data_IF_401823952977
#
_entry.id   IF_401823952977
#
_cell.length_a   1.000
_cell.length_b   1.000
_cell.length_c   1.000
_cell.angle_alpha   90.00
_cell.angle_beta   90.00
_cell.angle_gamma   90.00
#
_symmetry.space_group_name_H-M   'P 1'
#
loop_
_entity.id
_entity.type
_entity.pdbx_description
1 polymer ?
#
# COMPACT_ATOMS: atom_id res chain seq x y z
N UNK A 1 26.93 27.63 15.50
CA UNK A 1 25.59 27.27 14.84
C UNK A 1 25.65 25.85 15.39
N UNK A 2 25.05 25.01 16.25
CA UNK A 2 24.26 24.10 16.30
C UNK A 2 24.20 23.20 15.77
N UNK A 3 24.49 21.95 14.54
CA UNK A 3 23.82 21.57 13.82
C UNK A 3 22.58 20.95 14.15
N UNK A 4 21.14 20.62 13.66
CA UNK A 4 20.33 20.09 13.67
C UNK A 4 20.26 18.90 13.76
N UNK A 5 19.99 17.91 14.69
CA UNK A 5 19.89 16.61 14.66
C UNK A 5 18.61 16.24 14.42
N UNK A 6 18.46 14.98 13.29
CA UNK A 6 17.62 14.60 12.63
C UNK A 6 17.66 12.62 12.81
N UNK A 7 16.99 11.99 13.95
CA UNK A 7 16.58 10.59 13.61
C UNK A 7 15.67 10.27 13.55
N UNK A 8 15.59 9.00 13.14
CA UNK A 8 14.82 7.77 13.26
C UNK A 8 14.37 7.47 14.46
N UNK A 9 12.87 7.63 14.65
CA UNK A 9 11.94 7.47 15.97
C UNK A 9 11.71 5.74 15.59
N UNK A 10 10.80 5.45 14.76
CA UNK A 10 10.44 4.47 14.23
C UNK A 10 9.82 3.79 12.85
N UNK A 11 10.08 2.76 12.64
CA UNK A 11 9.91 2.08 11.79
C UNK A 11 8.86 1.56 11.23
N UNK A 12 8.34 1.12 10.26
CA UNK A 12 6.89 -0.15 9.90
C UNK A 12 7.56 -0.17 8.47
N UNK A 13 6.69 -1.02 7.68
CA UNK A 13 6.97 -1.61 6.75
C UNK A 13 5.86 -3.10 6.28
N UNK A 14 5.56 -2.96 5.03
CA UNK A 14 5.11 -3.86 4.63
C UNK A 14 5.48 -4.54 2.93
N UNK A 15 5.70 -5.53 2.90
CA UNK A 15 6.59 -5.47 1.52
C UNK A 15 6.04 -7.31 1.05
N UNK A 16 7.16 -7.70 0.40
CA UNK A 16 6.86 -9.28 -0.41
C UNK A 16 7.38 -10.11 0.61
N UNK A 17 8.50 -9.35 1.56
CA UNK A 17 9.23 -10.69 2.41
C UNK A 17 8.02 -11.00 3.53
N UNK A 18 7.58 -9.83 3.76
CA UNK A 18 6.93 -9.80 5.40
C UNK A 18 6.13 -8.78 5.64
N UNK A 19 5.09 -8.76 6.19
CA UNK A 19 3.92 -7.65 6.55
C UNK A 19 4.64 -6.61 7.75
N UNK A 20 5.97 -6.80 8.62
CA UNK A 20 6.37 -6.20 9.56
C UNK A 20 7.59 -5.99 9.31
N UNK A 21 8.52 -4.84 10.07
CA UNK A 21 9.67 -4.91 10.12
C UNK A 21 11.23 -5.68 10.61
N UNK A 22 10.78 -6.54 11.12
CA UNK A 22 11.56 -7.65 12.30
C UNK A 22 11.30 -9.42 11.29
N UNK A 23 10.36 -9.33 10.72
CA UNK A 23 10.97 -10.64 9.74
C UNK A 23 10.76 -10.12 8.33
N UNK A 24 10.99 -8.82 7.81
CA UNK A 24 11.22 -8.10 7.01
C UNK A 24 12.92 -8.56 6.94
N UNK A 25 13.39 -7.89 7.96
CA UNK A 25 14.57 -8.07 8.24
C UNK A 25 15.43 -9.69 7.74
N UNK A 26 14.98 -10.14 8.88
CA UNK A 26 15.00 -11.76 9.09
C UNK A 26 15.27 -12.14 7.73
N UNK A 27 14.45 -12.29 7.02
CA UNK A 27 14.33 -12.76 5.15
C UNK A 27 15.34 -12.06 4.80
N UNK A 28 15.73 -11.03 4.75
CA UNK A 28 16.27 -10.13 3.81
C UNK A 28 17.98 -10.43 4.07
N UNK A 29 18.18 -10.72 5.80
CA UNK A 29 19.60 -11.00 6.05
C UNK A 29 19.62 -12.53 5.57
N UNK A 30 19.35 -13.07 5.53
CA UNK A 30 19.11 -14.78 4.88
C UNK A 30 18.92 -14.72 3.46
N UNK A 31 18.66 -13.67 2.87
CA UNK A 31 18.64 -13.79 1.35
C UNK A 31 17.53 -14.71 0.55
N UNK A 32 16.70 -14.46 1.75
CA UNK A 32 14.98 -14.49 0.90
C UNK A 32 14.66 -13.62 -0.23
N UNK A 33 14.14 -14.09 -1.59
CA UNK A 33 13.56 -13.69 -2.43
C UNK A 33 11.79 -13.24 -2.57
N UNK A 34 11.64 -11.84 -2.14
CA UNK A 34 9.79 -11.58 -1.88
C UNK A 34 9.46 -11.94 -3.91
N UNK A 35 10.37 -12.11 -4.27
CA UNK A 35 9.26 -11.88 -5.94
C UNK A 35 9.12 -13.70 -5.89
N UNK A 36 7.75 -14.17 -6.61
CA UNK A 36 7.19 -15.15 -7.57
C UNK A 36 6.69 -14.86 -8.42
N UNK A 37 5.80 -15.80 -8.76
CA UNK A 37 4.87 -15.70 -9.68
C UNK A 37 3.73 -15.12 -9.32
N UNK A 38 3.18 -14.14 -10.44
CA UNK A 38 1.61 -13.33 -10.04
C UNK A 38 0.61 -14.16 -9.73
N UNK A 39 -0.21 -13.89 -8.96
CA UNK A 39 -1.55 -14.38 -8.45
C UNK A 39 -2.49 -13.23 -8.32
N UNK A 40 -2.12 -12.13 -8.36
CA UNK A 40 -3.53 -11.09 -7.93
C UNK A 40 -4.05 -10.70 -9.59
N UNK A 41 -3.46 -11.04 -10.89
CA UNK A 41 -4.03 -11.28 -12.23
C UNK A 41 -3.57 -12.34 -13.39
N UNK A 42 -4.08 -13.13 -13.95
CA UNK A 42 -4.10 -13.66 -15.25
C UNK A 42 -2.39 -12.87 -15.93
N UNK A 43 -1.60 -13.66 -16.05
CA UNK A 43 0.05 -13.54 -16.68
C UNK A 43 -0.31 -14.41 -17.90
N UNK A 44 -1.15 -14.86 -18.37
CA UNK A 44 -1.05 -15.86 -19.83
C UNK A 44 -0.65 -15.68 -20.91
N UNK A 45 -0.93 -14.35 -21.33
CA UNK A 45 -0.61 -13.20 -22.53
C UNK A 45 0.79 -12.32 -21.89
N UNK A 46 1.26 -12.14 -20.78
CA UNK A 46 2.03 -11.70 -20.83
C UNK A 46 3.42 -12.09 -20.57
N UNK A 47 4.49 -10.72 -21.12
CA UNK A 47 6.18 -11.76 -21.03
C UNK A 47 6.83 -12.06 -19.74
N UNK A 48 6.35 -10.93 -18.64
CA UNK A 48 6.61 -11.23 -17.73
C UNK A 48 5.64 -11.71 -16.81
N UNK A 49 6.10 -13.03 -16.06
CA UNK A 49 5.26 -13.73 -14.85
C UNK A 49 5.23 -13.75 -13.22
N UNK A 50 6.36 -12.54 -12.98
CA UNK A 50 6.99 -12.61 -11.69
C UNK A 50 6.95 -11.46 -11.35
N UNK A 51 6.96 -11.32 -10.28
CA UNK A 51 6.67 -9.62 -9.54
C UNK A 51 6.58 -9.84 -7.91
N UNK A 52 7.23 -8.54 -7.25
CA UNK A 52 6.94 -8.70 -5.73
C UNK A 52 5.35 -7.98 -4.95
N UNK A 53 4.51 -9.88 -4.96
CA UNK A 53 3.29 -8.99 -4.13
C UNK A 53 3.02 -9.21 -2.76
N UNK A 54 2.65 -8.31 -1.98
CA UNK A 54 2.26 -7.96 -0.58
C UNK A 54 1.68 -9.32 -0.45
N UNK A 55 1.83 -10.18 0.64
CA UNK A 55 0.85 -11.31 0.63
C UNK A 55 0.40 -11.33 2.11
N UNK A 56 -0.84 -11.97 2.68
CA UNK A 56 -1.15 -12.08 3.80
C UNK A 56 -1.86 -10.75 4.38
N UNK A 57 -1.89 -10.04 3.23
CA UNK A 57 -3.00 -8.81 3.81
C UNK A 57 -4.16 -8.23 3.17
N UNK A 58 -5.22 -8.10 3.78
CA UNK A 58 -6.32 -7.79 3.55
C UNK A 58 -7.04 -6.61 4.29
N UNK A 59 -6.82 -5.58 3.23
CA UNK A 59 -7.29 -4.20 3.55
C UNK A 59 -8.58 -4.17 4.37
N UNK A 60 -9.79 -4.91 3.94
CA UNK A 60 -11.34 -4.99 4.50
C UNK A 60 -11.69 -5.78 6.05
N UNK A 61 -10.39 -6.36 6.44
CA UNK A 61 -10.17 -6.94 7.71
C UNK A 61 -9.46 -5.80 8.64
N UNK A 62 -8.65 -5.24 7.83
CA UNK A 62 -7.62 -4.21 8.55
C UNK A 62 -8.43 -3.17 8.81
N UNK A 63 -8.85 -2.75 7.77
CA UNK A 63 -9.38 -1.14 8.00
C UNK A 63 -10.82 -1.31 8.04
N UNK A 64 -11.97 -1.93 7.49
CA UNK A 64 -13.08 -2.45 7.64
C UNK A 64 -13.75 -2.05 6.09
N UNK A 65 -14.46 -2.61 5.76
CA UNK A 65 -14.99 -2.62 4.03
C UNK A 65 -15.11 -1.45 3.48
N UNK A 66 -15.95 -0.29 4.43
CA UNK A 66 -16.24 1.11 4.11
C UNK A 66 -15.21 1.62 3.76
N UNK A 67 -13.82 1.42 4.76
CA UNK A 67 -13.08 2.55 4.24
C UNK A 67 -11.69 2.04 3.38
N UNK A 68 -11.66 0.38 3.29
CA UNK A 68 -10.87 0.02 2.08
C UNK A 68 -11.33 0.55 0.81
N UNK A 69 -12.93 -0.04 0.47
CA UNK A 69 -13.60 0.55 -0.91
C UNK A 69 -13.05 1.91 -1.39
N UNK A 70 -13.03 2.62 -0.49
CA UNK A 70 -13.04 4.29 -1.07
C UNK A 70 -11.49 4.29 -1.42
N UNK A 71 -10.18 3.47 -0.97
CA UNK A 71 -9.16 3.93 -1.13
C UNK A 71 -8.20 2.53 -2.31
N UNK A 72 -7.33 2.77 -3.03
CA UNK A 72 -6.32 2.04 -3.64
C UNK A 72 -5.25 1.15 -2.66
N UNK A 73 -4.97 0.39 -3.67
CA UNK A 73 -4.23 -0.84 -2.40
C UNK A 73 -3.28 -0.07 -2.10
N UNK A 74 -2.42 0.79 -3.14
CA UNK A 74 -1.26 2.10 -2.89
C UNK A 74 -1.35 2.84 -1.48
N UNK A 75 -2.53 3.26 -0.61
CA UNK A 75 -3.22 3.80 0.44
C UNK A 75 -3.06 3.00 1.13
N UNK A 76 -3.61 1.45 1.04
CA UNK A 76 -4.13 0.60 2.09
C UNK A 76 -2.22 0.38 2.24
N UNK A 77 -1.55 -0.34 1.87
CA UNK A 77 0.14 -0.55 2.30
C UNK A 77 0.41 0.25 2.47
N UNK A 78 -0.04 1.74 2.29
CA UNK A 78 0.46 3.20 3.64
C UNK A 78 0.18 3.38 4.53
N UNK A 79 -0.96 3.28 4.56
CA UNK A 79 -1.47 3.42 6.18
C UNK A 79 -1.04 2.33 7.19
N UNK A 80 -0.92 1.30 6.48
CA UNK A 80 -0.82 0.34 7.16
C UNK A 80 0.72 -0.04 8.27
N UNK A 81 1.99 0.35 6.82
CA UNK A 81 3.08 0.46 7.53
C UNK A 81 3.31 1.66 8.37
N UNK A 82 2.61 3.00 8.03
CA UNK A 82 2.66 3.90 9.06
C UNK A 82 2.16 3.96 10.08
N UNK A 83 1.15 2.74 10.55
CA UNK A 83 0.57 2.64 11.65
C UNK A 83 1.80 1.97 12.79
N UNK A 84 2.49 0.74 11.70
CA UNK A 84 3.37 0.15 12.62
C UNK A 84 4.77 1.25 12.86
N UNK A 85 5.13 2.80 11.70
CA UNK A 85 6.23 2.95 12.34
C UNK A 85 5.71 4.06 13.47
N UNK A 86 4.34 4.59 13.62
CA UNK A 86 3.72 5.32 14.76
C UNK A 86 3.67 4.57 15.94
N UNK A 87 3.97 3.49 16.09
CA UNK A 87 3.80 2.57 17.31
C UNK A 87 4.49 2.13 17.39
N UNK A 88 6.15 1.77 16.69
CA UNK A 88 7.33 1.79 16.92
C UNK A 88 8.20 3.42 17.46
N UNK A 89 7.36 4.43 17.43
CA UNK A 89 7.85 5.91 17.59
C UNK A 89 7.24 5.84 19.13
N UNK A 90 6.50 4.53 19.32
CA UNK A 90 5.37 5.29 21.01
C UNK A 90 4.61 6.52 20.75
N UNK A 91 4.28 6.47 19.46
CA UNK A 91 3.13 8.08 19.39
C UNK A 91 1.95 7.36 19.27
N UNK A 92 0.89 8.21 20.03
CA UNK A 92 0.12 7.86 20.32
C UNK A 92 -1.32 8.18 18.84
N UNK A 93 -1.87 7.44 18.35
CA UNK A 93 -2.48 6.89 17.18
C UNK A 93 -3.69 8.00 17.03
N UNK A 94 -4.68 7.18 18.59
CA UNK A 94 -5.36 8.55 19.00
C UNK A 94 -5.50 9.84 18.65
N UNK A 95 -4.62 10.31 19.37
CA UNK A 95 -4.16 11.59 19.24
C UNK A 95 -4.02 12.71 18.12
N UNK A 96 -4.68 13.64 18.30
CA UNK A 96 -4.28 14.59 16.38
C UNK A 96 -3.03 15.12 17.00
N UNK A 97 -2.21 14.55 15.60
CA UNK A 97 -0.85 14.67 15.63
C UNK A 97 -0.79 15.91 15.39
N UNK A 98 -0.37 16.99 16.12
CA UNK A 98 -0.42 18.98 15.57
C UNK A 98 0.20 19.37 14.37
N UNK A 99 0.10 20.27 14.15
CA UNK A 99 0.49 21.10 12.66
C UNK A 99 2.19 20.66 12.54
N UNK A 100 2.77 20.24 13.54
CA UNK A 100 4.11 20.04 13.32
C UNK A 100 4.31 18.22 12.75
N UNK A 101 3.52 18.11 12.74
CA UNK A 101 3.73 16.20 12.21
C UNK A 101 3.21 16.33 10.61
N UNK A 102 4.51 16.31 9.60
CA UNK A 102 4.02 16.03 8.33
C UNK A 102 3.80 14.83 7.78
N UNK A 103 3.21 13.86 6.92
CA UNK A 103 2.84 13.01 6.07
C UNK A 103 3.66 12.85 5.14
N UNK A 104 4.64 12.72 4.49
CA UNK A 104 5.14 12.55 2.68
C UNK A 104 5.00 10.92 2.11
N UNK A 105 4.37 10.82 1.54
CA UNK A 105 3.92 9.60 0.79
C UNK A 105 4.74 9.56 -1.26
N UNK A 106 5.83 9.26 -1.51
CA UNK A 106 5.96 8.97 -2.29
C UNK A 106 5.39 7.52 -3.06
N UNK A 107 5.07 7.39 -4.71
CA UNK A 107 4.48 5.83 -5.27
C UNK A 107 4.82 6.32 -6.93
N UNK A 108 5.14 4.81 -7.30
CA UNK A 108 5.63 4.70 -8.87
C UNK A 108 4.07 5.39 -10.03
N UNK A 109 3.29 4.48 -9.44
CA UNK A 109 2.12 4.54 -10.64
C UNK A 109 1.19 5.44 -9.56
N UNK A 110 0.91 4.56 -8.27
CA UNK A 110 -0.44 4.73 -7.40
C UNK A 110 -1.42 5.04 -8.10
N UNK A 111 -2.71 3.76 -7.56
CA UNK A 111 -3.90 4.17 -7.99
C UNK A 111 -4.64 3.92 -9.53
N UNK A 112 -3.71 3.00 -10.21
CA UNK A 112 -3.16 2.50 -11.35
C UNK A 112 -4.96 1.40 -11.27
N UNK A 113 -4.97 0.97 -10.95
CA UNK A 113 -6.40 -0.66 -10.62
C UNK A 113 -7.80 1.03 -10.44
N UNK A 114 -7.54 1.71 -9.89
CA UNK A 114 -8.77 2.54 -9.29
C UNK A 114 -8.79 3.50 -10.25
N UNK A 115 -8.11 3.87 -11.25
CA UNK A 115 -8.14 4.86 -12.38
C UNK A 115 -8.95 3.46 -13.82
N UNK A 116 -8.01 2.24 -13.93
CA UNK A 116 -9.07 1.33 -14.32
C UNK A 116 -10.16 1.16 -14.83
N UNK A 117 -10.59 0.93 -13.26
CA UNK A 117 -11.79 0.94 -12.68
C UNK A 117 -13.12 2.27 -13.26
N UNK A 118 -12.38 2.70 -12.89
CA UNK A 118 -13.01 4.23 -13.59
C UNK A 118 -13.39 5.15 -14.87
N UNK A 119 -12.61 4.50 -15.72
CA UNK A 119 -12.60 4.09 -16.96
C UNK A 119 -13.31 3.37 -17.51
N UNK A 120 -13.54 1.78 -17.16
CA UNK A 120 -14.43 1.19 -17.39
C UNK A 120 -15.20 1.46 -17.06
N UNK A 121 -15.84 1.75 -16.11
CA UNK A 121 -17.59 2.54 -15.51
C UNK A 121 -17.55 3.24 -16.37
N UNK A 122 -16.65 4.32 -16.60
CA UNK A 122 -17.27 5.47 -17.83
C UNK A 122 -17.70 4.91 -18.62
N UNK A 123 -17.43 3.99 -19.95
CA UNK A 123 -17.26 3.66 -20.79
C UNK A 123 -18.53 2.77 -20.83
N UNK A 124 -19.11 1.91 -19.58
CA UNK A 124 -20.26 1.01 -19.37
C UNK A 124 -21.53 2.12 -19.57
N UNK A 125 -21.31 3.19 -19.20
CA UNK A 125 -22.47 3.64 -18.45
C UNK A 125 -22.67 5.20 -19.54
N UNK A 126 -21.60 5.28 -20.48
CA UNK A 126 -21.67 5.80 -21.84
C UNK A 126 -22.16 5.09 -23.01
N UNK A 127 -22.16 3.63 -22.90
CA UNK A 127 -22.90 2.70 -23.70
C UNK A 127 -24.33 2.41 -23.29
N UNK A 128 -24.48 2.51 -21.96
CA UNK A 128 -26.13 2.41 -21.83
C UNK A 128 -27.10 3.62 -21.97
N UNK A 129 -26.30 4.86 -22.02
CA UNK A 129 -26.90 5.79 -22.06
C UNK A 129 -27.18 6.25 -24.03
N UNK A 130 -26.66 5.53 -24.42
CA UNK A 130 -26.44 5.97 -26.31
C UNK A 130 -27.29 4.92 -26.26
N UNK A 131 -27.79 3.39 -25.84
CA UNK A 131 -28.48 2.57 -25.76
C UNK A 131 -30.33 2.59 -25.64
N UNK A 132 -30.07 3.85 -24.56
CA UNK A 132 -31.28 4.15 -24.42
C UNK A 132 -32.06 5.46 -25.02
N UNK A 133 -31.30 6.20 -25.94
CA UNK A 133 -31.58 7.40 -26.40
C UNK A 133 -31.82 6.71 -27.99
#
# INVERSE_FOLDING_TARGET
>A
MSKRRVVVSGLGTINPLANNVSDSWEKLINGVSGIDFITSFDTEDLPVKFAGEVKDFDANEYMGKQHARKLDRSAHLSIFATEQALRDANLNTEERLGTNVGIVFGTGIGGIGATENAVRTYDEDRKSTRLNS
#
